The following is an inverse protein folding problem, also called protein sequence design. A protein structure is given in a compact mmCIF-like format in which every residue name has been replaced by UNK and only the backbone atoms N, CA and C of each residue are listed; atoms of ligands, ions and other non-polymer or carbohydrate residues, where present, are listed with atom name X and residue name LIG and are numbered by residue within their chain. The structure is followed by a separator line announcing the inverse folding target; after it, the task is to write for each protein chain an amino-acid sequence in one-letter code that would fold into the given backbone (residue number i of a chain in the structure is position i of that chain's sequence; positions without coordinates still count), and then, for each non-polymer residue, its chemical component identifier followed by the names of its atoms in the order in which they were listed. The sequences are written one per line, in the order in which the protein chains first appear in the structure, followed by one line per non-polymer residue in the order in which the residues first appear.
data_IF_878055356143
#
_entry.id   IF_878055356143
#
_cell.length_a   1.000
_cell.length_b   1.000
_cell.length_c   1.000
_cell.angle_alpha   90.00
_cell.angle_beta   90.00
_cell.angle_gamma   90.00
#
_symmetry.space_group_name_H-M   'P 1'
#
loop_
_entity.id
_entity.type
_entity.pdbx_description
1 polymer ?
#
# COMPACT_ATOMS: atom_id res chain seq x y z
N UNK A 1 24.86 43.75 41.41
CA UNK A 1 25.95 43.08 39.75
C UNK A 1 24.89 41.42 38.83
N UNK A 2 24.03 41.76 38.17
CA UNK A 2 23.05 40.73 37.95
C UNK A 2 23.63 40.59 36.40
N UNK A 3 24.39 39.01 36.44
CA UNK A 3 24.73 38.38 35.06
C UNK A 3 23.64 38.03 34.54
N UNK A 4 23.06 37.96 33.29
CA UNK A 4 22.06 37.66 32.45
C UNK A 4 22.79 35.92 32.41
N UNK A 5 21.65 35.15 32.71
CA UNK A 5 21.74 33.74 32.59
C UNK A 5 21.89 33.73 30.83
N UNK A 6 22.74 32.66 30.02
CA UNK A 6 23.04 32.48 29.11
C UNK A 6 22.04 31.32 28.78
N UNK A 7 20.40 31.89 27.77
CA UNK A 7 19.63 30.47 27.75
C UNK A 7 20.90 29.80 26.29
N UNK A 8 21.28 28.86 26.06
CA UNK A 8 21.80 27.99 25.61
C UNK A 8 20.35 27.50 24.61
N UNK A 9 20.03 28.52 23.67
CA UNK A 9 19.33 27.94 23.02
C UNK A 9 19.65 26.47 22.03
N UNK A 10 18.74 25.16 22.47
CA UNK A 10 19.46 24.12 21.29
C UNK A 10 19.37 24.29 19.79
N UNK A 11 20.03 24.69 19.14
CA UNK A 11 20.56 24.32 17.69
C UNK A 11 20.23 23.11 16.77
N UNK A 12 19.05 22.62 17.29
CA UNK A 12 18.27 21.31 16.65
C UNK A 12 17.10 22.01 15.77
N UNK A 13 17.28 22.12 14.72
CA UNK A 13 15.90 22.56 13.45
C UNK A 13 15.35 22.04 13.98
N UNK A 14 13.93 22.80 13.39
CA UNK A 14 12.74 22.61 13.69
C UNK A 14 12.41 21.60 12.78
N UNK A 15 11.10 20.78 13.39
CA UNK A 15 10.55 19.85 11.70
C UNK A 15 10.55 20.93 10.72
N UNK A 16 9.31 21.55 10.63
CA UNK A 16 9.24 22.55 9.55
C UNK A 16 10.14 22.84 8.87
N UNK A 17 11.55 23.65 9.69
CA UNK A 17 12.79 23.96 9.03
C UNK A 17 13.91 22.69 8.19
N UNK A 18 13.94 21.54 8.57
CA UNK A 18 14.12 20.24 8.17
C UNK A 18 13.59 20.11 6.96
N UNK A 19 12.03 19.90 7.11
CA UNK A 19 11.15 19.62 6.08
C UNK A 19 11.83 20.26 4.84
N UNK A 20 11.36 21.56 4.84
CA UNK A 20 11.96 22.55 4.03
C UNK A 20 13.32 22.46 3.54
N UNK A 21 14.39 21.73 4.23
CA UNK A 21 15.54 21.48 3.74
C UNK A 21 15.43 20.51 2.63
N UNK A 22 15.11 19.24 2.74
CA UNK A 22 15.18 17.96 2.64
C UNK A 22 14.41 17.47 1.04
N UNK A 23 12.94 18.89 1.35
CA UNK A 23 11.93 18.23 0.14
C UNK A 23 12.38 18.22 -0.86
N UNK A 24 13.24 19.41 -1.56
CA UNK A 24 13.88 19.56 -2.96
C UNK A 24 14.54 18.54 -2.90
N UNK A 25 14.86 17.34 -2.19
CA UNK A 25 15.97 16.15 -2.76
C UNK A 25 15.26 14.82 -2.83
N UNK A 26 13.36 15.08 -2.50
CA UNK A 26 12.92 14.04 -2.82
C UNK A 26 12.19 14.35 -4.27
N UNK A 27 12.03 13.13 -4.77
CA UNK A 27 11.19 12.94 -6.49
C UNK A 27 9.73 12.25 -6.22
N UNK A 28 8.96 12.67 -7.24
CA UNK A 28 7.82 11.64 -7.48
C UNK A 28 8.55 11.11 -8.72
N UNK A 29 8.17 9.69 -8.73
CA UNK A 29 8.85 8.73 -9.76
C UNK A 29 7.27 8.55 -10.77
N UNK A 30 7.60 8.92 -11.77
CA UNK A 30 6.24 8.52 -12.90
C UNK A 30 6.63 7.10 -13.73
N UNK A 31 5.90 6.10 -13.85
CA UNK A 31 6.95 5.47 -14.60
C UNK A 31 5.50 4.81 -16.24
N UNK A 32 5.76 4.51 -16.96
CA UNK A 32 4.89 4.34 -18.36
C UNK A 32 5.26 2.95 -19.06
N UNK A 33 4.44 2.36 -19.50
CA UNK A 33 4.40 1.36 -20.55
C UNK A 33 4.64 1.20 -21.85
N UNK A 34 4.95 0.64 -23.01
CA UNK A 34 5.73 1.06 -24.27
C UNK A 34 4.36 1.56 -25.10
N UNK A 35 3.29 1.69 -24.71
CA UNK A 35 2.48 2.79 -25.03
C UNK A 35 1.91 4.03 -24.78
N UNK A 36 2.75 4.53 -23.93
CA UNK A 36 3.46 5.78 -22.64
C UNK A 36 2.32 5.82 -21.93
N UNK A 37 1.16 4.82 -21.72
CA UNK A 37 0.41 4.82 -20.59
C UNK A 37 0.66 4.63 -19.27
N UNK A 38 0.29 5.50 -18.05
CA UNK A 38 0.75 5.41 -16.90
C UNK A 38 0.70 3.99 -16.30
N UNK A 39 1.83 3.17 -15.09
CA UNK A 39 2.09 2.16 -14.60
C UNK A 39 1.56 2.36 -13.00
N UNK A 40 3.00 2.85 -13.03
CA UNK A 40 2.63 3.03 -11.18
C UNK A 40 3.67 4.47 -10.79
N UNK A 41 2.84 5.36 -9.53
CA UNK A 41 3.84 5.97 -8.70
C UNK A 41 4.57 6.35 -7.71
N UNK A 42 5.31 6.67 -7.65
CA UNK A 42 6.18 5.79 -6.20
C UNK A 42 7.51 7.37 -6.07
N UNK A 43 8.00 7.00 -4.53
CA UNK A 43 8.80 8.16 -4.46
C UNK A 43 10.53 7.68 -4.39
N UNK A 44 11.27 8.42 -4.77
CA UNK A 44 12.71 8.37 -4.60
C UNK A 44 13.03 9.56 -4.35
N UNK A 45 14.43 9.71 -4.11
CA UNK A 45 15.50 10.60 -3.36
C UNK A 45 16.87 10.67 -3.93
N UNK A 46 17.56 11.42 -3.93
CA UNK A 46 19.15 12.19 -4.20
C UNK A 46 19.90 11.60 -3.47
N UNK A 47 20.88 10.94 -3.64
CA UNK A 47 22.07 10.67 -3.01
C UNK A 47 23.02 11.32 -3.72
N UNK A 48 23.43 11.29 -4.90
CA UNK A 48 24.28 12.26 -5.48
C UNK A 48 23.86 12.83 -6.60
N UNK A 49 24.51 13.70 -6.89
CA UNK A 49 24.42 14.68 -8.31
C UNK A 49 23.70 13.44 -9.28
N UNK A 50 22.49 13.82 -10.03
CA UNK A 50 21.26 12.99 -10.72
C UNK A 50 21.54 11.68 -10.10
N UNK A 51 21.55 11.52 -9.69
CA UNK A 51 21.69 9.90 -8.93
C UNK A 51 20.19 9.67 -8.14
N UNK A 52 19.16 9.05 -8.21
CA UNK A 52 17.83 8.85 -7.59
C UNK A 52 17.66 7.32 -7.44
N UNK A 53 17.79 7.26 -5.96
CA UNK A 53 17.37 5.83 -5.38
C UNK A 53 15.67 5.63 -5.51
N UNK A 54 15.29 4.44 -5.66
CA UNK A 54 14.05 4.15 -5.15
C UNK A 54 13.99 2.90 -5.16
N UNK A 55 12.99 1.92 -5.02
CA UNK A 55 12.57 0.86 -4.81
C UNK A 55 12.85 0.14 -6.05
N UNK A 56 13.01 -1.29 -6.80
CA UNK A 56 12.71 -2.10 -7.95
C UNK A 56 11.39 -2.32 -8.04
N UNK A 57 10.65 -2.36 -7.26
CA UNK A 57 8.99 -2.45 -7.68
C UNK A 57 8.45 -1.53 -8.65
N UNK A 58 8.69 -0.21 -7.79
CA UNK A 58 7.97 0.96 -8.32
C UNK A 58 8.57 1.13 -9.84
N UNK A 59 9.77 0.71 -10.90
CA UNK A 59 9.79 0.66 -11.67
C UNK A 59 10.10 -0.48 -12.90
N UNK A 60 9.41 -1.78 -11.84
CA UNK A 60 9.40 -2.79 -12.60
C UNK A 60 8.54 -2.53 -14.02
N UNK A 61 8.82 -3.27 -15.01
CA UNK A 61 7.92 -3.41 -16.12
C UNK A 61 7.64 -1.80 -16.95
N UNK A 62 8.16 -1.02 -16.10
CA UNK A 62 8.36 0.65 -17.27
C UNK A 62 9.20 0.30 -18.17
N UNK A 63 8.85 0.82 -19.40
CA UNK A 63 9.35 1.59 -20.36
C UNK A 63 10.02 2.79 -20.65
N UNK A 64 9.19 3.76 -20.05
CA UNK A 64 10.00 4.90 -19.81
C UNK A 64 9.61 5.23 -18.53
N UNK A 65 10.30 5.92 -17.56
CA UNK A 65 10.61 6.72 -16.13
C UNK A 65 10.70 8.11 -16.51
N UNK A 66 10.16 8.41 -15.69
CA UNK A 66 10.07 10.26 -15.67
C UNK A 66 10.38 10.48 -14.00
N UNK A 67 11.05 11.52 -13.35
CA UNK A 67 11.17 12.23 -12.53
C UNK A 67 10.60 13.24 -11.74
N UNK A 68 9.71 14.04 -11.01
CA UNK A 68 8.98 15.23 -11.02
C UNK A 68 9.39 15.79 -9.34
N UNK A 69 10.12 16.59 -9.55
CA UNK A 69 10.79 17.54 -8.57
C UNK A 69 9.82 17.89 -7.73
N UNK A 70 9.93 18.05 -6.38
CA UNK A 70 8.47 18.49 -5.44
C UNK A 70 9.36 19.94 -4.68
N UNK A 71 9.56 20.96 -5.61
CA UNK A 71 10.43 22.17 -5.40
C UNK A 71 9.52 22.63 -6.19
N UNK A 72 9.02 24.02 -6.09
CA UNK A 72 8.16 25.19 -6.60
C UNK A 72 6.68 24.37 -7.30
N UNK A 73 6.62 24.81 -8.38
CA UNK A 73 5.74 24.31 -9.61
C UNK A 73 6.13 23.03 -9.76
N UNK A 74 7.36 22.31 -9.37
CA UNK A 74 7.51 20.99 -9.55
C UNK A 74 8.02 20.97 -11.31
N UNK A 75 8.92 20.27 -11.88
CA UNK A 75 9.64 20.08 -13.19
C UNK A 75 9.54 18.20 -13.36
N UNK A 76 9.18 18.08 -14.47
CA UNK A 76 9.52 16.77 -15.13
C UNK A 76 11.12 16.53 -15.57
N UNK A 77 11.54 15.32 -15.65
CA UNK A 77 12.95 14.97 -16.03
C UNK A 77 12.72 13.54 -16.16
N UNK A 78 13.21 13.43 -17.72
CA UNK A 78 13.47 11.81 -17.90
C UNK A 78 14.51 10.90 -17.48
N UNK A 79 14.19 10.45 -17.23
CA UNK A 79 15.18 8.65 -16.79
C UNK A 79 16.01 8.15 -17.49
N UNK A 80 17.17 8.17 -17.86
CA UNK A 80 18.08 7.84 -18.74
C UNK A 80 18.44 6.28 -18.61
N UNK A 81 17.95 5.10 -17.45
CA UNK A 81 18.19 4.26 -16.80
C UNK A 81 18.20 3.90 -15.48
N UNK A 82 18.57 2.64 -15.55
CA UNK A 82 19.30 2.47 -13.82
C UNK A 82 20.33 2.10 -14.50
N UNK A 83 21.29 2.74 -13.06
CA UNK A 83 22.67 2.25 -13.00
C UNK A 83 23.31 1.39 -11.79
N UNK A 84 22.14 0.81 -11.15
CA UNK A 84 22.21 -0.51 -10.17
C UNK A 84 20.70 -0.89 -9.98
N UNK A 85 20.73 -2.26 -9.87
CA UNK A 85 19.20 -3.13 -9.68
C UNK A 85 19.42 -4.02 -8.31
N UNK A 86 19.23 -4.19 -7.78
CA UNK A 86 19.21 -5.26 -5.59
C UNK A 86 17.86 -5.68 -6.32
N UNK A 87 17.25 -6.65 -6.43
CA UNK A 87 16.60 -7.62 -7.47
C UNK A 87 16.07 -7.76 -5.43
N UNK A 88 16.92 -8.66 -4.71
CA UNK A 88 16.95 -9.36 -3.35
C UNK A 88 16.28 -7.92 -2.45
N UNK A 89 17.18 -6.85 -2.69
CA UNK A 89 16.73 -5.66 -1.52
C UNK A 89 15.77 -5.05 -1.88
N UNK A 90 14.90 -4.97 -3.29
CA UNK A 90 13.95 -4.42 -3.79
C UNK A 90 15.02 -2.91 -3.87
N UNK A 91 16.02 -2.28 -4.55
CA UNK A 91 16.65 -0.67 -4.60
C UNK A 91 16.82 -0.81 -5.97
N UNK A 92 16.81 -0.02 -6.39
CA UNK A 92 17.13 0.56 -7.83
C UNK A 92 18.24 1.97 -8.05
N UNK A 93 19.28 2.16 -8.21
CA UNK A 93 19.90 3.70 -8.41
C UNK A 93 19.35 4.18 -9.95
N UNK A 94 18.66 5.08 -9.92
CA UNK A 94 18.76 5.81 -11.55
C UNK A 94 19.76 6.83 -11.62
N UNK A 95 19.90 6.93 -13.16
CA UNK A 95 20.31 8.09 -13.43
C UNK A 95 19.22 8.76 -14.12
N UNK A 96 19.34 10.36 -13.73
CA UNK A 96 18.28 11.77 -14.08
C UNK A 96 19.24 12.44 -14.95
N UNK A 97 18.54 12.84 -16.12
CA UNK A 97 18.99 13.92 -16.82
C UNK A 97 18.47 15.26 -16.43
N UNK A 98 19.36 15.68 -15.54
CA UNK A 98 18.90 17.37 -14.70
C UNK A 98 19.90 18.05 -14.59
N UNK A 99 19.65 19.24 -15.00
CA UNK A 99 20.95 19.99 -14.39
C UNK A 99 21.31 19.92 -12.72
N UNK A 100 22.84 20.33 -12.65
CA UNK A 100 23.04 20.18 -11.29
C UNK A 100 22.47 20.80 -9.93
N UNK A 101 21.89 22.15 -10.34
CA UNK A 101 21.60 23.06 -9.73
C UNK A 101 20.19 22.45 -8.88
N UNK A 102 19.39 21.85 -9.66
CA UNK A 102 18.47 21.32 -9.55
C UNK A 102 18.78 19.43 -8.91
N UNK A 103 19.75 18.89 -8.61
CA UNK A 103 20.08 17.76 -7.67
C UNK A 103 20.55 17.93 -6.49
N UNK A 104 19.97 17.85 -5.00
CA UNK A 104 20.12 18.10 -3.81
C UNK A 104 20.51 16.83 -3.05
N UNK A 105 21.24 16.07 -3.14
CA UNK A 105 21.68 14.54 -2.49
C UNK A 105 21.62 14.83 -1.32
N UNK A 106 20.61 14.02 -0.23
CA UNK A 106 20.47 13.55 0.97
C UNK A 106 21.61 12.64 1.52
N UNK A 107 22.72 13.47 2.71
CA UNK A 107 23.33 12.37 3.56
C UNK A 107 22.58 11.21 3.76
N UNK A 108 23.59 9.83 3.33
CA UNK A 108 23.44 8.71 4.08
C UNK A 108 24.08 8.75 5.80
N UNK A 109 23.23 8.44 6.90
CA UNK A 109 23.91 8.29 8.21
C UNK A 109 24.18 7.10 7.92
N UNK A 110 25.71 6.86 8.52
CA UNK A 110 26.60 5.90 8.99
C UNK A 110 26.53 5.43 10.12
N UNK A 111 25.70 5.72 11.14
CA UNK A 111 24.86 4.88 12.84
C UNK A 111 23.73 4.53 11.83
N UNK A 112 23.33 3.44 12.69
CA UNK A 112 21.99 2.96 12.99
C UNK A 112 21.59 4.10 13.89
N UNK A 113 20.30 3.99 13.42
CA UNK A 113 19.35 4.71 14.68
C UNK A 113 19.06 3.84 15.68
N UNK A 114 18.71 4.99 17.19
CA UNK A 114 17.98 3.71 17.98
C UNK A 114 16.48 3.96 18.03
N UNK A 115 16.20 2.44 18.81
CA UNK A 115 14.60 2.20 18.88
C UNK A 115 14.22 3.32 19.92
N UNK A 116 13.07 4.34 19.26
CA UNK A 116 12.16 4.94 20.12
C UNK A 116 13.07 6.82 19.56
N UNK A 117 14.08 6.61 18.53
CA UNK A 117 14.08 8.24 18.04
C UNK A 117 13.21 8.45 16.90
N UNK A 118 13.19 10.15 16.80
CA UNK A 118 12.10 10.61 16.43
C UNK A 118 12.77 10.51 15.05
N UNK A 119 11.38 9.66 13.93
CA UNK A 119 11.86 10.24 12.73
C UNK A 119 10.95 10.60 11.69
N UNK A 120 11.12 11.13 10.78
CA UNK A 120 9.54 11.13 9.46
C UNK A 120 10.11 11.10 7.63
N UNK A 121 9.43 11.15 7.52
CA UNK A 121 9.66 10.70 5.43
C UNK A 121 8.58 11.70 4.65
N UNK A 122 8.99 11.76 3.69
CA UNK A 122 8.96 12.39 2.33
C UNK A 122 8.31 11.39 1.53
N UNK A 123 6.83 11.67 0.81
CA UNK A 123 6.40 10.65 -0.09
C UNK A 123 6.04 11.15 -0.74
N UNK A 124 5.25 10.33 -1.93
CA UNK A 124 4.24 10.66 -2.63
C UNK A 124 2.99 9.77 -2.23
N UNK A 125 1.95 9.44 -1.50
CA UNK A 125 1.31 8.89 -1.43
C UNK A 125 -0.33 9.02 -2.32
N UNK A 126 -0.88 8.38 -3.14
CA UNK A 126 -1.91 8.38 -3.77
C UNK A 126 -1.61 9.85 -4.71
N UNK A 127 -0.62 10.27 -5.20
CA UNK A 127 0.07 11.43 -6.03
C UNK A 127 -0.36 12.78 -4.91
N UNK A 128 -0.64 12.83 -4.24
CA UNK A 128 -0.30 13.77 -3.18
C UNK A 128 1.33 14.30 -2.80
N UNK A 129 1.83 14.54 -3.64
CA UNK A 129 3.08 15.24 -3.76
C UNK A 129 3.50 15.71 -2.47
N UNK A 130 5.01 15.01 -2.01
CA UNK A 130 4.92 15.44 -0.98
C UNK A 130 4.84 16.13 0.64
N UNK A 131 4.03 14.59 0.72
CA UNK A 131 3.13 14.11 1.99
C UNK A 131 4.03 13.87 3.07
N UNK A 132 3.65 14.22 4.35
CA UNK A 132 4.89 14.05 5.34
C UNK A 132 3.85 12.68 6.36
N UNK A 133 5.01 12.03 6.85
CA UNK A 133 4.40 11.35 7.58
C UNK A 133 6.10 11.23 8.77
N UNK A 134 5.54 11.32 10.17
CA UNK A 134 6.24 11.09 11.26
C UNK A 134 5.99 10.13 12.65
N UNK A 135 6.77 9.93 13.05
CA UNK A 135 6.90 9.03 13.95
C UNK A 135 8.41 8.18 15.11
N UNK A 136 8.18 7.02 14.97
CA UNK A 136 9.89 6.64 15.80
C UNK A 136 10.30 5.41 15.07
N UNK A 137 11.32 4.79 15.39
CA UNK A 137 12.42 3.38 15.13
C UNK A 137 11.61 2.84 16.04
N UNK A 138 10.69 1.56 15.93
CA UNK A 138 10.10 0.83 16.76
C UNK A 138 11.11 -0.20 17.51
N UNK A 139 11.63 -1.13 16.22
CA UNK A 139 12.52 -2.09 15.85
C UNK A 139 13.59 -1.91 15.14
N UNK A 140 15.24 -2.55 15.89
CA UNK A 140 15.35 -2.79 14.52
C UNK A 140 15.80 -4.30 14.34
N UNK A 141 15.42 -4.91 13.47
CA UNK A 141 15.87 -6.10 12.91
C UNK A 141 16.74 -6.68 11.82
N UNK A 142 17.72 -7.84 12.32
CA UNK A 142 18.52 -8.13 11.51
C UNK A 142 17.52 -9.54 10.82
N UNK A 143 18.04 -9.71 9.36
CA UNK A 143 17.49 -10.27 8.27
C UNK A 143 18.26 -10.88 7.12
N UNK A 144 18.93 -12.07 7.49
CA UNK A 144 19.38 -12.59 6.70
C UNK A 144 18.80 -12.13 5.04
N UNK A 145 20.32 -11.66 4.36
CA UNK A 145 20.24 -11.95 2.92
C UNK A 145 19.76 -10.10 3.05
N UNK A 146 18.92 -9.48 3.57
CA UNK A 146 18.55 -8.24 3.31
C UNK A 146 19.45 -7.19 4.32
N UNK A 147 20.03 -7.62 5.21
CA UNK A 147 20.37 -7.16 6.39
C UNK A 147 19.59 -6.40 7.34
N UNK A 148 19.81 -5.22 7.79
CA UNK A 148 18.65 -4.46 8.78
C UNK A 148 18.16 -3.91 8.58
N UNK A 149 16.67 -4.47 8.79
CA UNK A 149 15.50 -3.36 8.54
C UNK A 149 15.27 -2.66 9.87
N UNK A 150 14.82 -1.52 9.93
CA UNK A 150 13.97 -0.57 10.27
C UNK A 150 12.42 -0.40 10.59
N UNK A 151 11.91 -1.04 11.75
CA UNK A 151 10.84 -1.22 11.73
C UNK A 151 9.93 0.45 12.43
N UNK A 152 8.98 0.81 11.75
CA UNK A 152 8.92 2.24 12.16
C UNK A 152 7.23 2.54 12.21
N UNK A 153 6.79 3.45 13.62
CA UNK A 153 5.53 3.62 13.67
C UNK A 153 5.05 4.52 12.46
N UNK A 154 5.55 5.51 12.05
CA UNK A 154 4.94 6.58 10.85
C UNK A 154 4.04 6.03 10.06
N UNK A 155 3.00 6.13 10.20
CA UNK A 155 2.10 5.87 8.43
C UNK A 155 2.80 5.78 7.65
N UNK A 156 2.70 4.09 6.79
CA UNK A 156 3.01 4.35 5.39
C UNK A 156 1.74 4.16 4.73
N UNK A 157 2.14 4.30 3.10
CA UNK A 157 1.17 4.11 1.87
C UNK A 157 1.24 3.59 1.00
N UNK A 158 1.29 3.25 -0.09
CA UNK A 158 1.28 3.10 -1.12
C UNK A 158 1.89 4.26 -2.17
N UNK A 159 2.74 4.87 -2.77
CA UNK A 159 3.47 5.89 -2.76
C UNK A 159 4.19 6.14 -2.07
N UNK A 160 4.49 5.36 -1.21
CA UNK A 160 5.48 5.78 -0.17
C UNK A 160 6.77 5.07 -0.16
N UNK A 161 6.56 4.04 -1.02
CA UNK A 161 7.31 3.07 -1.57
C UNK A 161 9.03 3.94 -1.90
N UNK A 162 10.23 3.66 -1.63
CA UNK A 162 11.04 4.47 -1.92
C UNK A 162 11.37 5.65 -1.42
N UNK A 163 10.65 6.01 -0.64
CA UNK A 163 11.11 7.40 0.49
C UNK A 163 12.05 6.91 1.04
N UNK A 164 12.72 8.63 1.03
CA UNK A 164 13.81 8.29 2.29
C UNK A 164 13.13 8.55 3.57
N UNK A 165 13.59 7.52 4.43
CA UNK A 165 13.38 7.94 6.27
C UNK A 165 14.44 8.47 6.87
N UNK A 166 14.48 9.67 7.06
CA UNK A 166 15.03 10.23 8.12
C UNK A 166 15.08 10.60 9.53
N UNK A 167 16.27 11.18 9.99
CA UNK A 167 16.42 11.52 11.14
C UNK A 167 15.92 12.73 11.08
N UNK A 168 16.25 13.41 12.59
CA UNK A 168 16.23 14.72 12.87
C UNK A 168 17.49 15.41 12.56
N UNK A 169 18.14 15.29 11.75
CA UNK A 169 19.25 15.97 11.25
C UNK A 169 18.89 15.88 10.10
N UNK A 170 18.08 15.05 9.59
CA UNK A 170 18.25 15.52 8.15
C UNK A 170 18.72 14.08 7.34
N UNK A 171 19.57 13.12 7.49
CA UNK A 171 19.78 11.90 7.28
C UNK A 171 19.01 11.02 7.32
N UNK A 172 19.31 10.38 5.75
CA UNK A 172 18.43 9.45 5.63
C UNK A 172 19.31 7.82 6.39
N UNK A 173 18.34 7.78 7.36
CA UNK A 173 18.47 6.47 7.75
C UNK A 173 18.09 4.99 7.15
N UNK A 174 17.29 5.36 6.04
CA UNK A 174 16.32 3.64 5.21
C UNK A 174 16.11 4.34 4.32
N UNK A 175 15.29 3.65 3.76
CA UNK A 175 14.53 3.19 2.53
C UNK A 175 13.20 3.15 2.68
N UNK A 176 11.82 3.56 2.67
CA UNK A 176 10.70 2.71 2.85
C UNK A 176 10.39 1.54 1.48
N UNK A 177 10.00 0.81 2.32
CA UNK A 177 9.51 -0.59 1.43
C UNK A 177 8.47 -0.69 2.18
N UNK A 178 7.50 -1.19 1.18
CA UNK A 178 6.32 -1.10 2.07
C UNK A 178 5.60 -2.94 1.67
N UNK A 179 6.09 -3.78 2.47
CA UNK A 179 5.65 -5.06 2.61
C UNK A 179 4.56 -5.69 3.60
N UNK A 180 3.65 -5.58 2.69
CA UNK A 180 2.54 -6.49 3.83
C UNK A 180 2.78 -7.93 3.71
N UNK A 181 3.02 -8.10 5.14
CA UNK A 181 2.79 -9.33 5.73
C UNK A 181 1.61 -9.75 6.82
N UNK A 182 0.78 -10.77 5.96
CA UNK A 182 -0.71 -11.30 6.88
C UNK A 182 -0.86 -10.24 7.44
N UNK A 183 -1.82 -9.75 7.49
CA UNK A 183 -2.73 -8.93 8.28
C UNK A 183 -2.40 -7.90 9.46
N UNK A 184 -0.73 -7.25 9.38
CA UNK A 184 -0.89 -6.51 10.36
C UNK A 184 0.37 -5.49 9.23
N UNK A 185 -0.27 -4.22 9.78
CA UNK A 185 0.54 -3.18 9.01
C UNK A 185 1.62 -2.99 9.15
N UNK A 186 2.74 -3.40 9.31
CA UNK A 186 4.25 -3.28 10.11
C UNK A 186 4.67 -2.87 8.87
N UNK A 187 4.98 -1.63 9.03
CA UNK A 187 5.60 -0.25 8.13
C UNK A 187 7.26 -0.41 9.02
N UNK A 188 8.00 -0.85 7.01
CA UNK A 188 9.07 -1.16 7.07
C UNK A 188 10.04 -0.47 6.48
N UNK A 189 11.24 -0.34 7.02
CA UNK A 189 12.44 0.71 6.21
C UNK A 189 13.77 -0.08 6.08
N UNK A 190 14.30 -0.23 4.47
CA UNK A 190 15.67 -0.89 4.64
C UNK A 190 16.48 0.26 4.79
N UNK A 191 17.31 -0.34 5.85
CA UNK A 191 18.51 0.29 6.36
C UNK A 191 19.73 0.81 5.31
N UNK A 192 20.12 2.21 5.45
CA UNK A 192 21.19 3.16 4.86
C UNK A 192 22.06 2.49 4.44
N UNK A 193 22.39 1.42 5.37
CA UNK A 193 23.62 0.86 4.56
C UNK A 193 23.74 0.09 3.32
N UNK A 194 22.34 -0.35 2.95
CA UNK A 194 22.38 -0.98 1.68
C UNK A 194 21.87 0.06 1.08
N UNK A 195 21.83 1.01 0.88
CA UNK A 195 21.47 2.39 0.02
C UNK A 195 22.88 2.42 -0.48
N UNK A 196 24.18 2.59 0.46
CA UNK A 196 25.43 2.68 -0.21
C UNK A 196 25.94 1.44 -0.06
N UNK A 197 25.93 0.33 0.01
CA UNK A 197 26.46 -0.84 -0.84
C UNK A 197 25.95 -0.79 -1.88
N UNK A 198 25.09 -0.40 -2.99
CA UNK A 198 24.34 0.21 -3.98
C UNK A 198 25.66 -0.16 -5.25
N UNK A 199 26.33 -0.93 -5.61
CA UNK A 199 27.74 -0.52 -6.74
C UNK A 199 27.40 -0.07 -7.93
N UNK A 200 27.71 1.03 -8.19
CA UNK A 200 27.38 1.41 -9.91
C UNK A 200 28.11 0.53 -10.84
N UNK A 201 27.06 0.27 -11.52
CA UNK A 201 27.49 -0.29 -12.83
C UNK A 201 27.03 0.29 -14.29
N UNK A 202 27.46 -0.42 -15.31
CA UNK A 202 27.06 0.41 -16.39
C UNK A 202 25.34 0.80 -16.58
N UNK A 203 24.79 1.78 -16.95
CA UNK A 203 24.03 2.52 -17.30
C UNK A 203 22.85 1.29 -18.12
N UNK A 204 21.97 1.02 -17.78
CA UNK A 204 20.99 -0.22 -18.47
C UNK A 204 19.81 0.50 -18.48
N UNK A 205 19.26 0.86 -19.86
CA UNK A 205 18.07 1.14 -20.28
C UNK A 205 16.77 0.65 -20.05
N UNK A 206 15.51 1.28 -19.47
CA UNK A 206 14.42 0.43 -19.32
C UNK A 206 13.93 -0.66 -20.09
N UNK A 207 14.15 -0.28 -21.67
CA UNK A 207 13.68 -1.28 -22.76
C UNK A 207 14.61 -2.14 -22.70
N UNK A 208 15.91 -2.38 -22.42
CA UNK A 208 16.79 -3.40 -22.25
C UNK A 208 16.59 -4.27 -20.51
N UNK A 209 16.05 -3.27 -19.70
CA UNK A 209 15.37 -4.39 -18.57
C UNK A 209 14.78 -5.38 -18.86
N UNK A 210 13.34 -5.18 -19.46
CA UNK A 210 12.20 -5.74 -20.21
C UNK A 210 12.55 -7.05 -20.97
N UNK A 211 13.93 -7.35 -21.24
CA UNK A 211 14.75 -8.37 -22.33
C UNK A 211 15.24 -9.42 -22.03
N UNK A 212 15.90 -9.73 -20.66
CA UNK A 212 16.24 -10.71 -19.51
C UNK A 212 15.28 -10.92 -18.49
N UNK A 213 13.99 -10.47 -18.01
CA UNK A 213 13.56 -10.89 -17.59
C UNK A 213 12.12 -11.03 -18.09
N UNK A 214 11.48 -12.32 -18.27
CA UNK A 214 9.86 -12.51 -19.21
C UNK A 214 9.32 -11.08 -18.78
N UNK A 215 8.35 -10.90 -20.17
CA UNK A 215 8.00 -10.24 -20.39
C UNK A 215 7.17 -10.26 -19.66
N UNK A 216 6.83 -8.34 -19.03
CA UNK A 216 5.60 -8.40 -18.17
C UNK A 216 4.37 -9.04 -18.16
N UNK A 217 4.31 -9.92 -17.47
CA UNK A 217 3.19 -10.85 -18.10
C UNK A 217 1.60 -9.82 -17.83
N UNK A 218 0.96 -10.10 -18.12
CA UNK A 218 -0.24 -8.89 -18.20
C UNK A 218 -1.02 -9.79 -16.51
N UNK A 219 -0.46 -10.22 -15.80
CA UNK A 219 -0.68 -10.58 -14.38
C UNK A 219 0.12 -9.88 -13.44
N UNK A 220 1.12 -9.45 -13.80
CA UNK A 220 1.92 -8.43 -12.66
C UNK A 220 1.56 -7.30 -12.83
N UNK A 221 1.72 -6.61 -14.21
CA UNK A 221 0.54 -5.35 -14.48
C UNK A 221 -0.60 -4.83 -13.58
N UNK A 222 -1.66 -6.31 -13.31
CA UNK A 222 -2.59 -6.40 -13.04
C UNK A 222 -2.30 -6.67 -11.19
N UNK A 223 -1.54 -6.92 -10.91
CA UNK A 223 -1.29 -6.97 -8.95
C UNK A 223 -0.97 -5.63 -8.73
N UNK A 224 -0.14 -5.02 -9.44
CA UNK A 224 0.47 -3.53 -8.83
C UNK A 224 -0.99 -2.86 -8.84
N UNK A 225 -1.88 -2.81 -10.20
CA UNK A 225 -3.34 -1.83 -10.21
C UNK A 225 -4.16 -2.68 -9.19
N UNK A 226 -4.46 -4.00 -8.85
CA UNK A 226 -4.97 -4.47 -7.75
C UNK A 226 -4.31 -3.62 -6.09
N UNK A 227 -3.02 -3.39 -5.84
CA UNK A 227 -2.08 -3.11 -4.82
C UNK A 227 -3.06 -1.43 -4.61
N UNK A 228 -2.69 -0.86 -5.42
CA UNK A 228 -2.81 0.64 -5.40
C UNK A 228 -4.44 0.63 -5.26
N UNK A 229 -5.07 -0.33 -5.47
CA UNK A 229 -6.94 -0.60 -5.39
C UNK A 229 -6.79 -0.69 -3.74
N UNK A 230 -6.19 -1.68 -3.27
CA UNK A 230 -6.42 -2.05 -2.11
C UNK A 230 -6.20 -0.73 -0.95
N UNK A 231 -4.77 -0.20 -1.17
CA UNK A 231 -4.46 1.18 -0.86
C UNK A 231 -5.36 2.25 -0.71
N UNK A 232 -6.10 2.63 -2.01
CA UNK A 232 -7.12 3.43 -2.01
C UNK A 232 -8.30 3.04 -1.30
N UNK A 233 -8.90 1.90 -1.16
CA UNK A 233 -9.79 1.38 -0.11
C UNK A 233 -9.46 2.01 1.55
N UNK A 234 -8.16 1.37 2.02
CA UNK A 234 -7.54 1.63 3.63
C UNK A 234 -8.04 3.18 3.44
N UNK A 235 -7.83 4.31 2.61
CA UNK A 235 -7.93 5.74 3.00
C UNK A 235 -9.79 5.82 2.64
N UNK A 236 -10.59 5.17 2.33
CA UNK A 236 -12.10 5.09 2.24
C UNK A 236 -12.26 5.69 1.01
N UNK A 237 -11.25 6.07 0.05
CA UNK A 237 -11.36 6.50 -1.17
C UNK A 237 -11.81 5.30 -2.37
N UNK A 238 -13.00 4.91 -2.40
CA UNK A 238 -13.63 3.57 -2.83
C UNK A 238 -13.66 4.08 -4.55
N UNK A 239 -14.00 4.99 -4.89
CA UNK A 239 -13.75 5.72 -6.43
C UNK A 239 -12.63 5.51 -7.01
N UNK A 240 -11.57 6.27 -6.32
CA UNK A 240 -10.16 5.46 -6.95
C UNK A 240 -9.62 3.90 -6.83
N UNK A 241 -10.19 3.27 -5.75
CA UNK A 241 -10.31 1.95 -5.69
C UNK A 241 -10.91 1.51 -6.57
N UNK A 242 -11.98 1.60 -6.88
CA UNK A 242 -12.66 0.60 -7.92
C UNK A 242 -11.92 1.08 -9.59
N UNK A 243 -11.40 1.90 -9.89
CA UNK A 243 -10.53 2.76 -11.15
C UNK A 243 -9.42 1.91 -11.01
N UNK A 244 -8.69 2.00 -9.86
CA UNK A 244 -7.53 0.68 -9.68
C UNK A 244 -8.14 -0.66 -9.74
N UNK A 245 -9.46 -1.34 -9.21
CA UNK A 245 -9.87 -3.06 -9.69
C UNK A 245 -10.14 -3.14 -10.41
N UNK A 246 -11.11 -2.00 -11.52
CA UNK A 246 -11.22 -2.33 -12.55
C UNK A 246 -10.47 -2.19 -13.75
N UNK A 247 -9.22 -1.56 -13.53
CA UNK A 247 -7.88 -1.48 -14.38
C UNK A 247 -6.90 -2.59 -14.35
N UNK A 248 -6.99 -3.18 -12.75
CA UNK A 248 -6.25 -4.20 -12.75
C UNK A 248 -7.27 -5.95 -13.55
N UNK A 249 -8.38 -5.64 -13.52
CA UNK A 249 -9.57 -6.79 -14.21
C UNK A 249 -9.73 -6.37 -15.30
N UNK A 250 -9.55 -5.42 -16.00
CA UNK A 250 -9.09 -5.63 -17.72
C UNK A 250 -7.67 -6.57 -17.67
N UNK A 251 -6.48 -6.15 -16.93
CA UNK A 251 -5.34 -6.57 -17.49
C UNK A 251 -4.98 -8.05 -17.29
N UNK A 252 -5.85 -8.67 -15.94
CA UNK A 252 -5.93 -10.19 -15.11
C UNK A 252 -7.78 -10.25 -14.97
N UNK A 253 -8.79 -10.71 -15.99
CA UNK A 253 -9.83 -10.69 -15.76
C UNK A 253 -10.44 -12.25 -14.84
N UNK A 254 -9.00 -12.78 -15.09
CA UNK A 254 -9.26 -14.30 -14.63
C UNK A 254 -8.82 -14.41 -12.57
N UNK A 255 -8.59 -13.11 -12.07
CA UNK A 255 -8.17 -13.23 -10.59
C UNK A 255 -9.70 -12.82 -10.05
N UNK A 256 -9.77 -13.76 -9.40
CA UNK A 256 -11.21 -13.42 -8.39
C UNK A 256 -11.29 -12.25 -7.83
N UNK A 257 -10.20 -12.42 -6.48
CA UNK A 257 -9.79 -11.34 -5.78
C UNK A 257 -10.22 -9.99 -6.43
N UNK A 258 -9.81 -9.94 -7.59
CA UNK A 258 -10.07 -8.05 -7.88
C UNK A 258 -11.47 -8.11 -7.97
N UNK A 259 -12.03 -9.00 -8.75
CA UNK A 259 -13.59 -8.99 -8.57
C UNK A 259 -14.33 -8.92 -6.91
N UNK A 260 -13.92 -9.31 -6.14
CA UNK A 260 -14.39 -9.54 -4.84
C UNK A 260 -14.56 -7.90 -4.41
N UNK A 261 -12.92 -7.31 -4.88
CA UNK A 261 -12.83 -6.15 -4.45
C UNK A 261 -13.42 -4.91 -5.22
N UNK A 262 -13.72 -5.62 -6.43
CA UNK A 262 -14.75 -5.18 -6.83
C UNK A 262 -15.94 -4.69 -6.34
N UNK A 263 -16.51 -5.47 -6.10
CA UNK A 263 -17.78 -5.47 -5.90
C UNK A 263 -18.28 -5.05 -4.26
N UNK A 264 -17.07 -4.84 -3.75
CA UNK A 264 -16.93 -4.01 -2.11
C UNK A 264 -17.05 -2.82 -2.31
N UNK A 265 -16.32 -2.53 -3.42
CA UNK A 265 -16.38 -1.00 -3.42
C UNK A 265 -17.71 -0.75 -3.94
N UNK A 266 -18.47 -1.17 -4.94
CA UNK A 266 -19.95 -1.25 -5.43
C UNK A 266 -20.84 -1.25 -4.17
N UNK A 267 -20.41 -1.94 -3.29
CA UNK A 267 -21.95 -1.96 -1.92
C UNK A 267 -21.17 -0.74 -1.53
N UNK A 268 -20.31 -0.22 -1.13
CA UNK A 268 -19.69 0.98 -0.63
C UNK A 268 -20.55 1.86 -1.47
N UNK A 269 -20.58 2.33 -2.22
CA UNK A 269 -21.18 3.08 -3.39
C UNK A 269 -22.68 3.32 -3.09
N UNK A 270 -23.51 1.90 -2.72
CA UNK A 270 -25.02 2.19 -2.50
C UNK A 270 -24.70 1.01 -4.12
N UNK A 271 -24.04 0.93 -4.93
CA UNK A 271 -24.36 0.36 -6.24
C UNK A 271 -24.83 -1.34 -6.09
N UNK A 272 -25.29 -2.04 -5.49
CA UNK A 272 -25.36 -2.78 -4.89
C UNK A 272 -25.55 -4.07 -5.82
N UNK A 273 -26.66 -3.53 -7.20
CA UNK A 273 -26.57 -4.78 -8.11
C UNK A 273 -25.78 -5.13 -9.17
N UNK A 274 -24.69 -3.82 -8.94
CA UNK A 274 -23.40 -3.56 -9.75
C UNK A 274 -22.22 -5.15 -8.75
N UNK A 275 -22.48 -4.58 -7.70
CA UNK A 275 -21.70 -5.29 -6.84
C UNK A 275 -21.87 -6.66 -6.43
N UNK A 276 -23.38 -7.11 -6.82
CA UNK A 276 -24.05 -8.53 -6.96
C UNK A 276 -22.98 -9.46 -8.29
N UNK A 277 -23.08 -8.73 -9.45
CA UNK A 277 -22.52 -9.20 -10.41
C UNK A 277 -21.31 -9.36 -10.49
N UNK A 278 -20.61 -8.35 -9.89
CA UNK A 278 -18.86 -8.42 -9.17
C UNK A 278 -18.87 -9.78 -8.77
N UNK A 279 -19.36 -9.66 -7.57
CA UNK A 279 -19.32 -10.91 -6.58
C UNK A 279 -19.62 -12.36 -7.67
N UNK A 280 -20.98 -12.89 -8.35
CA UNK A 280 -20.93 -13.70 -8.82
C UNK A 280 -19.87 -13.65 -10.13
N UNK A 281 -19.12 -13.06 -10.97
CA UNK A 281 -17.88 -12.81 -11.73
C UNK A 281 -16.63 -13.71 -10.73
N UNK A 282 -16.30 -13.50 -9.44
CA UNK A 282 -15.78 -13.94 -8.99
C UNK A 282 -15.85 -15.48 -8.63
N UNK A 283 -17.19 -15.54 -8.06
CA UNK A 283 -17.43 -16.99 -7.82
C UNK A 283 -17.64 -17.84 -9.12
N UNK A 284 -18.05 -16.99 -10.28
CA UNK A 284 -17.34 -18.15 -12.03
C UNK A 284 -15.74 -18.72 -11.83
N UNK A 285 -15.17 -17.91 -11.43
CA UNK A 285 -13.82 -17.92 -10.80
C UNK A 285 -13.32 -18.69 -10.24
N UNK A 286 -13.75 -19.04 -8.90
CA UNK A 286 -13.66 -19.53 -7.76
C UNK A 286 -15.19 -19.51 -7.16
N UNK A 287 -15.64 -21.19 -7.32
CA UNK A 287 -16.49 -21.23 -7.08
C UNK A 287 -17.35 -21.99 -5.43
N UNK A 288 -15.47 -22.07 -5.08
CA UNK A 288 -15.50 -22.22 -3.13
C UNK A 288 -15.02 -21.10 -2.61
N UNK A 289 -15.35 -20.35 -2.77
CA UNK A 289 -14.47 -18.86 -2.04
C UNK A 289 -16.17 -18.39 -0.99
N UNK A 290 -15.79 -18.89 0.73
CA UNK A 290 -16.70 -18.82 1.08
C UNK A 290 -16.61 -16.85 1.00
N UNK A 291 -15.76 -16.23 1.41
CA UNK A 291 -15.92 -14.86 1.53
C UNK A 291 -16.62 -14.25 -0.13
N UNK A 292 -16.32 -14.89 -1.13
CA UNK A 292 -17.07 -14.08 -1.89
C UNK A 292 -18.73 -14.63 -1.69
N UNK A 293 -18.81 -15.51 -1.59
CA UNK A 293 -20.46 -15.76 -1.13
C UNK A 293 -20.85 -15.33 -0.16
N UNK A 294 -20.59 -14.86 1.18
CA UNK A 294 -20.44 -13.67 2.29
C UNK A 294 -21.01 -12.32 1.64
N UNK A 295 -20.01 -12.40 0.98
CA UNK A 295 -20.10 -10.58 0.25
C UNK A 295 -21.36 -10.45 0.00
N UNK A 296 -21.38 -11.64 -1.27
CA UNK A 296 -23.11 -11.65 -2.46
C UNK A 296 -23.73 -11.86 -1.29
N UNK A 297 -24.33 -12.62 -0.40
CA UNK A 297 -24.79 -12.37 0.93
C UNK A 297 -25.58 -10.69 1.02
N UNK A 298 -24.60 -9.95 1.49
CA UNK A 298 -24.06 -9.00 1.78
C UNK A 298 -25.39 -7.89 0.91
N UNK A 299 -24.43 -8.07 -0.28
CA UNK A 299 -25.10 -7.45 -1.15
C UNK A 299 -26.30 -7.80 -1.95
N UNK A 300 -26.97 -8.90 -1.73
CA UNK A 300 -28.19 -9.39 -1.75
C UNK A 300 -29.27 -8.73 -1.04
N UNK A 301 -28.42 -9.06 0.61
CA UNK A 301 -29.02 -8.40 1.97
C UNK A 301 -29.69 -6.97 2.02
N UNK A 302 -28.46 -6.35 1.26
CA UNK A 302 -28.62 -4.28 1.32
C UNK A 302 -29.70 -4.13 -0.11
N UNK A 303 -30.11 -4.85 -1.14
CA UNK A 303 -31.15 -4.88 -1.78
C UNK A 303 -32.65 -5.60 -1.74
N UNK A 304 -32.55 -5.86 -0.18
CA UNK A 304 -33.69 -6.63 0.47
C UNK A 304 -33.69 -8.23 -0.52
N UNK A 305 -33.21 -8.70 -1.03
CA UNK A 305 -33.18 -10.17 -1.42
C UNK A 305 -32.80 -10.93 -0.58
N UNK A 306 -33.71 -10.86 0.58
CA UNK A 306 -33.21 -11.61 1.90
C UNK A 306 -33.12 -13.32 1.21
N UNK A 307 -34.01 -13.91 0.16
CA UNK A 307 -34.32 -15.17 0.05
C UNK A 307 -32.51 -15.81 -0.38
N UNK A 308 -32.31 -14.66 -1.59
CA UNK A 308 -31.23 -14.87 -2.12
C UNK A 308 -29.73 -14.78 -1.18
N UNK A 309 -29.73 -13.55 -0.02
CA UNK A 309 -28.74 -13.43 0.73
C UNK A 309 -29.06 -15.00 1.75
N UNK A 310 -30.13 -15.08 2.71
CA UNK A 310 -30.09 -16.82 2.88
C UNK A 310 -29.02 -17.83 2.07
N UNK A 311 -29.34 -17.99 0.76
CA UNK A 311 -28.94 -19.08 0.00
C UNK A 311 -27.21 -18.65 0.17
N UNK A 312 -26.83 -17.62 -0.52
CA UNK A 312 -25.36 -17.18 0.14
C UNK A 312 -24.95 -17.60 1.24
N UNK A 313 -25.30 -16.88 2.21
CA UNK A 313 -24.90 -17.16 3.55
C UNK A 313 -24.53 -18.37 3.89
N UNK A 314 -25.96 -19.42 3.52
CA UNK A 314 -25.67 -21.05 3.46
C UNK A 314 -24.75 -21.49 3.11
N UNK A 315 -24.25 -21.08 1.84
CA UNK A 315 -23.20 -21.64 1.46
C UNK A 315 -21.97 -21.22 1.77
N UNK A 316 -21.83 -19.67 2.39
CA UNK A 316 -20.58 -19.51 3.12
C UNK A 316 -20.71 -20.45 4.14
N UNK A 317 -21.30 -20.65 5.03
CA UNK A 317 -20.97 -21.04 6.36
C UNK A 317 -20.85 -22.58 5.88
N UNK A 318 -21.62 -23.09 4.71
CA UNK A 318 -20.78 -24.91 3.99
C UNK A 318 -19.63 -24.94 3.88
N UNK A 319 -18.46 -23.96 3.35
CA UNK A 319 -17.86 -23.95 2.39
C UNK A 319 -16.64 -24.05 4.19
N UNK A 320 -17.04 -22.85 4.75
CA UNK A 320 -15.87 -22.41 5.99
C UNK A 320 -16.91 -22.70 7.59
N UNK A 321 -17.29 -23.97 8.19
CA UNK A 321 -18.34 -24.19 9.54
C UNK A 321 -17.60 -23.23 10.72
N UNK A 322 -16.26 -23.14 10.37
CA UNK A 322 -15.16 -22.21 11.59
C UNK A 322 -15.81 -20.58 11.43
N UNK A 323 -16.16 -20.34 10.43
CA UNK A 323 -16.44 -18.82 10.34
C UNK A 323 -17.65 -18.43 10.51
N UNK A 324 -17.52 -17.43 12.00
CA UNK A 324 -18.72 -17.30 12.57
C UNK A 324 -19.66 -16.40 12.09
N UNK A 325 -19.08 -15.37 11.21
CA UNK A 325 -19.52 -13.77 10.26
C UNK A 325 -20.81 -14.59 9.28
N UNK A 326 -20.82 -15.67 8.52
CA UNK A 326 -21.80 -16.69 7.71
C UNK A 326 -23.26 -16.63 8.89
N UNK A 327 -22.98 -17.18 10.16
CA UNK A 327 -24.14 -17.24 11.15
C UNK A 327 -24.29 -16.03 11.61
N UNK A 328 -24.01 -15.30 11.76
CA UNK A 328 -24.64 -14.06 11.63
C UNK A 328 -25.08 -13.29 11.07
N UNK A 329 -24.66 -13.07 9.96
CA UNK A 329 -25.43 -12.60 8.63
C UNK A 329 -26.97 -13.31 8.34
N UNK A 330 -26.60 -14.69 8.73
CA UNK A 330 -27.81 -15.42 8.20
C UNK A 330 -28.91 -14.71 9.30
N UNK A 331 -28.90 -15.14 10.71
CA UNK A 331 -29.17 -14.77 11.98
C UNK A 331 -30.25 -13.22 11.65
N UNK A 332 -29.37 -12.24 11.53
CA UNK A 332 -29.64 -10.81 10.96
C UNK A 332 -30.97 -10.99 9.79
N UNK A 333 -30.42 -11.94 8.97
CA UNK A 333 -31.10 -11.89 7.83
C UNK A 333 -32.94 -12.40 8.36
N UNK A 334 -32.47 -13.23 8.81
CA UNK A 334 -34.02 -14.64 9.21
C UNK A 334 -34.60 -13.47 10.34
N UNK A 335 -34.08 -12.58 11.49
CA UNK A 335 -35.03 -11.17 11.93
C UNK A 335 -35.57 -10.43 11.16
N UNK A 336 -34.58 -10.17 9.50
CA UNK A 336 -35.34 -9.23 9.13
C UNK A 336 -36.61 -9.35 8.49
N UNK A 337 -36.52 -10.87 8.20
CA UNK A 337 -37.71 -11.55 7.76
C UNK A 337 -39.02 -12.19 8.63
N UNK A 338 -38.57 -11.91 10.26
CA UNK A 338 -39.09 -12.03 10.79
C UNK A 338 -39.46 -13.91 11.96
N UNK A 339 -37.96 -14.55 11.04
CA UNK A 339 -38.03 -15.90 11.52
C UNK A 339 -36.83 -16.33 12.97
N UNK A 340 -37.75 -15.64 13.99
CA UNK A 340 -36.67 -15.73 15.01
C UNK A 340 -36.63 -17.16 15.37
N UNK A 341 -37.02 -18.08 14.70
CA UNK A 341 -36.99 -19.19 15.34
C UNK A 341 -35.66 -19.88 14.66
N UNK A 342 -35.29 -19.66 13.17
CA UNK A 342 -34.11 -19.75 12.58
C UNK A 342 -33.17 -18.88 13.10
N UNK A 343 -33.09 -17.57 13.21
CA UNK A 343 -31.93 -17.05 13.80
C UNK A 343 -31.84 -17.26 15.03
N UNK A 344 -32.09 -17.73 15.90
CA UNK A 344 -31.99 -18.70 17.81
C UNK A 344 -31.60 -19.71 17.19
N UNK A 345 -31.93 -20.32 15.68
CA UNK A 345 -30.85 -21.93 15.43
C UNK A 345 -29.24 -21.47 15.25
N UNK A 346 -29.40 -20.25 14.08
CA UNK A 346 -28.16 -19.72 14.03
C UNK A 346 -26.94 -19.02 15.30
N UNK A 347 -27.85 -18.64 16.58
CA UNK A 347 -27.31 -17.97 17.41
C UNK A 347 -26.73 -19.37 18.19
N UNK A 348 -27.28 -20.34 18.41
CA UNK A 348 -26.56 -21.50 18.93
C UNK A 348 -25.05 -22.10 17.88
N UNK A 349 -25.21 -22.52 16.97
CA UNK A 349 -23.88 -22.76 16.42
C UNK A 349 -22.87 -21.32 16.29
N UNK A 350 -23.58 -20.12 16.59
CA UNK A 350 -22.39 -19.24 16.46
C UNK A 350 -21.98 -18.91 17.89
N UNK A 351 -22.37 -19.57 19.03
CA UNK A 351 -22.06 -19.72 20.27
C UNK A 351 -20.90 -20.71 20.70
N UNK A 352 -20.90 -21.50 19.76
CA UNK A 352 -19.62 -22.59 19.96
C UNK A 352 -18.45 -21.99 18.99
N UNK A 353 -19.03 -21.27 17.49
CA UNK A 353 -17.89 -20.79 16.84
C UNK A 353 -17.47 -19.56 17.30
N UNK A 354 -17.90 -18.49 18.01
CA UNK A 354 -17.39 -17.24 18.46
C UNK A 354 -18.33 -16.44 19.51
N UNK A 355 -17.85 -16.62 20.28
CA UNK A 355 -19.18 -16.25 21.56
C UNK A 355 -18.88 -14.68 21.74
N UNK A 356 -18.41 -14.01 21.47
CA UNK A 356 -18.16 -12.32 21.20
C UNK A 356 -19.34 -11.89 20.66
N UNK A 357 -18.94 -12.78 19.37
CA UNK A 357 -19.57 -12.42 17.84
C UNK A 357 -21.68 -12.55 18.28
N UNK A 358 -21.47 -13.98 19.08
CA UNK A 358 -22.93 -14.08 19.66
C UNK A 358 -23.66 -13.11 20.41
N UNK A 359 -22.81 -13.14 21.63
CA UNK A 359 -23.30 -11.45 22.46
C UNK A 359 -23.78 -10.84 21.40
N UNK A 360 -22.90 -10.27 20.40
CA UNK A 360 -23.57 -8.89 19.58
C UNK A 360 -24.91 -9.10 19.43
N UNK A 361 -25.46 -10.49 18.85
CA UNK A 361 -26.57 -11.27 17.71
C UNK A 361 -27.53 -11.09 19.43
N UNK A 362 -27.52 -11.58 19.96
CA UNK A 362 -28.25 -11.64 21.10
C UNK A 362 -28.80 -9.83 21.30
N UNK A 363 -27.36 -9.35 21.57
CA UNK A 363 -27.98 -7.83 22.10
C UNK A 363 -28.98 -7.18 20.70
N UNK A 364 -28.71 -7.66 19.59
CA UNK A 364 -29.68 -6.74 17.94
C UNK A 364 -31.05 -7.63 18.52
N UNK A 365 -31.11 -8.93 18.97
CA UNK A 365 -32.60 -9.98 18.80
C UNK A 365 -33.33 -9.07 20.48
N UNK A 366 -32.53 -8.77 20.92
CA UNK A 366 -33.56 -8.34 22.07
C UNK A 366 -34.13 -6.79 21.33
N UNK A 367 -33.61 -6.05 20.33
CA UNK A 367 -33.71 -4.65 20.25
C UNK A 367 -35.38 -4.78 19.55
#
# INVERSE_FOLDING_TARGET
MNTPANAGGSDTPSLPDLIRRVKPSVVSILTYDGKGEPLISGTGFFIRPGEVVTNVHVIKGAQRVEIHTLEGKGRTYPVAGALAIDEEADLALLSVNLPEDKSRPLPLATALPEEGEPIFLIGNPLRLEGSISNGIVSAIREVPALGRIIQITAPVSHGNSGSPLLNMRGQVIGIVTVKVTNGQNINLALGASRIAALARGQLVAFDQMGSKGRATQPEALADLWYRGGIDSMWLGNYDNALNYFETAANRNPRRAETWIQIGYCKVKQGRNDEAIRAYQRALALRPNSADAQNKLGDAYFFEGRFTEAIAAYQQAARLQPTEGEAYYNLALTYLEIGDREAAMAQSRLLASIDGELNKKLLSEMQK
#
